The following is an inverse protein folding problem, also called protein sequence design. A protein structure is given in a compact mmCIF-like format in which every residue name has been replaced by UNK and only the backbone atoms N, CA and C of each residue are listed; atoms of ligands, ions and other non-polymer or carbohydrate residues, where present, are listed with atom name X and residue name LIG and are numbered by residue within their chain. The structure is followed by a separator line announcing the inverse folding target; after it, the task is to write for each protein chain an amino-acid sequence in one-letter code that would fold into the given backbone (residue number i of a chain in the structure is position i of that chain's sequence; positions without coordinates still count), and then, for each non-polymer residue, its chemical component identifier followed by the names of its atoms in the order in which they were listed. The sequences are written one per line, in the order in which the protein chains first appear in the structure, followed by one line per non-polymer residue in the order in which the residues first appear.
data_IF_220074136262
#
_entry.id   IF_220074136262
#
_cell.length_a   1.000
_cell.length_b   1.000
_cell.length_c   1.000
_cell.angle_alpha   90.00
_cell.angle_beta   90.00
_cell.angle_gamma   90.00
#
_symmetry.space_group_name_H-M   'P 1'
#
loop_
_entity.id
_entity.type
_entity.pdbx_description
1 polymer ?
#
# COMPACT_ATOMS: atom_id res chain seq x y z
N UNK A 1 8.72 -4.90 13.55
CA UNK A 1 9.27 -4.13 12.51
C UNK A 1 11.10 -4.06 12.45
N UNK A 2 11.59 -3.57 13.22
CA UNK A 2 12.92 -3.63 13.39
C UNK A 2 13.56 -4.77 13.70
N UNK A 3 13.13 -5.51 14.22
CA UNK A 3 13.60 -6.47 14.22
C UNK A 3 13.18 -7.91 12.95
N UNK A 4 12.06 -7.99 12.60
CA UNK A 4 12.18 -8.68 11.34
C UNK A 4 13.19 -7.94 10.40
N UNK A 5 13.10 -6.44 10.03
CA UNK A 5 13.88 -6.02 8.83
C UNK A 5 15.33 -6.80 9.27
N UNK A 6 15.56 -6.92 10.42
CA UNK A 6 17.50 -7.54 11.07
C UNK A 6 17.60 -8.88 10.72
N UNK A 7 16.18 -9.46 10.41
CA UNK A 7 16.12 -11.22 10.48
C UNK A 7 16.14 -11.46 8.91
N UNK A 8 15.52 -10.46 8.03
CA UNK A 8 15.46 -10.31 6.63
C UNK A 8 16.14 -9.22 6.14
N UNK A 9 17.37 -9.41 5.63
CA UNK A 9 18.00 -8.11 5.39
C UNK A 9 17.73 -7.52 3.75
N UNK A 10 17.42 -8.72 2.91
CA UNK A 10 16.57 -8.34 1.26
C UNK A 10 15.21 -7.88 1.28
N UNK A 11 14.76 -7.92 2.86
CA UNK A 11 13.25 -7.43 2.44
C UNK A 11 13.39 -6.43 2.52
N UNK A 12 12.51 -5.57 1.94
CA UNK A 12 11.77 -4.03 1.96
C UNK A 12 10.56 -4.07 2.26
N UNK A 13 10.22 -3.18 3.24
CA UNK A 13 8.71 -2.45 3.57
C UNK A 13 8.56 -1.22 3.13
N UNK A 14 7.15 -1.19 2.93
CA UNK A 14 6.82 -0.14 2.34
C UNK A 14 5.60 0.71 3.59
N UNK A 15 5.91 1.77 4.70
CA UNK A 15 5.05 2.11 5.29
C UNK A 15 4.44 3.52 4.67
N UNK A 16 3.00 3.10 4.67
CA UNK A 16 1.95 4.61 4.31
C UNK A 16 1.57 4.72 5.58
N UNK A 17 2.20 5.71 5.74
CA UNK A 17 1.44 7.26 6.84
C UNK A 17 0.77 7.77 6.35
N UNK A 18 -0.82 7.54 6.38
CA UNK A 18 -2.36 8.55 6.00
C UNK A 18 -3.28 8.72 7.17
N UNK A 19 -4.41 9.34 6.84
CA UNK A 19 -4.94 9.94 7.79
C UNK A 19 -4.77 10.58 9.17
N UNK A 20 -3.97 11.29 9.32
CA UNK A 20 -3.56 12.43 10.31
C UNK A 20 -4.79 13.31 10.84
N UNK A 21 -5.27 12.49 12.11
CA UNK A 21 -6.35 12.97 12.70
C UNK A 21 -5.69 14.25 13.51
N UNK A 22 -5.96 15.33 13.69
CA UNK A 22 -5.67 16.68 14.63
C UNK A 22 -4.28 16.77 14.66
N UNK A 23 -3.59 16.28 13.65
CA UNK A 23 -1.79 16.56 13.69
C UNK A 23 -1.91 18.33 13.42
N UNK A 24 -0.63 18.93 14.52
CA UNK A 24 -0.20 19.82 14.11
C UNK A 24 1.35 19.70 13.77
N UNK A 25 1.99 20.76 13.23
CA UNK A 25 3.36 20.71 12.55
C UNK A 25 3.91 20.00 13.92
N UNK A 26 4.10 20.25 14.83
CA UNK A 26 4.99 20.24 16.03
C UNK A 26 4.45 18.07 15.78
N UNK A 27 3.72 18.12 16.02
CA UNK A 27 2.95 16.46 16.16
C UNK A 27 3.89 15.96 14.85
N UNK A 28 3.59 16.33 13.51
CA UNK A 28 4.53 15.53 12.47
C UNK A 28 5.97 15.68 12.99
N UNK A 29 6.58 16.96 12.98
CA UNK A 29 7.78 16.73 13.57
C UNK A 29 7.94 15.91 14.56
N UNK A 30 7.35 15.52 15.28
CA UNK A 30 7.85 14.31 16.35
C UNK A 30 7.00 13.05 15.66
N UNK A 31 6.45 12.85 15.23
CA UNK A 31 5.99 11.47 14.38
C UNK A 31 7.40 11.47 13.44
N UNK A 32 7.84 12.21 12.83
CA UNK A 32 9.20 12.06 11.64
C UNK A 32 9.86 11.43 12.64
N UNK A 33 10.69 12.41 13.46
CA UNK A 33 11.76 12.07 14.41
C UNK A 33 11.48 10.53 15.31
N UNK A 34 10.58 10.15 15.30
CA UNK A 34 10.16 8.77 16.06
C UNK A 34 10.55 7.79 14.48
N UNK A 35 9.97 8.10 13.45
CA UNK A 35 10.26 7.29 12.51
C UNK A 35 11.82 7.12 11.88
N UNK A 36 12.45 8.01 11.92
CA UNK A 36 13.81 8.66 11.89
C UNK A 36 14.60 7.59 12.65
N UNK A 37 14.44 7.83 14.16
CA UNK A 37 14.86 7.50 15.05
C UNK A 37 14.83 5.31 15.17
N UNK A 38 13.81 5.23 14.26
CA UNK A 38 13.28 3.46 14.55
C UNK A 38 13.79 3.31 13.56
N UNK A 39 14.53 3.29 11.88
CA UNK A 39 14.64 3.19 10.89
C UNK A 39 16.02 3.32 10.39
N UNK A 40 16.32 5.02 10.83
CA UNK A 40 17.94 4.98 10.64
C UNK A 40 18.23 5.49 9.71
N UNK A 41 19.29 4.57 8.97
CA UNK A 41 19.81 4.19 7.97
C UNK A 41 19.25 3.36 6.90
N UNK A 42 18.27 2.68 7.29
CA UNK A 42 17.76 2.01 6.39
C UNK A 42 16.18 2.44 6.03
N UNK A 43 15.93 3.84 6.00
CA UNK A 43 14.90 4.70 5.19
C UNK A 43 15.89 5.19 3.96
N UNK A 44 14.74 4.46 2.92
CA UNK A 44 15.10 4.84 1.49
C UNK A 44 14.84 6.55 1.32
N UNK A 45 15.97 7.09 0.69
CA UNK A 45 16.17 8.75 0.58
C UNK A 45 14.87 9.00 -1.00
N UNK A 46 14.06 9.82 -0.75
CA UNK A 46 13.25 10.15 -1.71
C UNK A 46 14.07 11.01 -2.93
N UNK A 47 14.73 10.19 -4.27
CA UNK A 47 15.44 10.58 -5.35
C UNK A 47 14.60 10.44 -6.36
N UNK A 48 13.25 11.47 -6.20
CA UNK A 48 12.54 12.09 -7.46
C UNK A 48 11.32 10.64 -7.98
N UNK A 49 11.93 9.77 -8.25
CA UNK A 49 10.92 8.47 -8.97
C UNK A 49 11.63 7.00 -8.28
N UNK A 50 10.68 6.27 -8.48
CA UNK A 50 10.82 4.51 -7.81
C UNK A 50 11.55 3.87 -9.11
N UNK A 51 11.94 4.50 -10.18
CA UNK A 51 12.23 3.91 -11.17
C UNK A 51 13.84 4.10 -11.17
N UNK A 52 14.11 5.28 -10.00
CA UNK A 52 15.66 4.98 -9.48
C UNK A 52 16.41 4.59 -8.85
N UNK A 53 15.67 3.33 -8.10
CA UNK A 53 16.24 2.20 -7.55
C UNK A 53 15.79 0.89 -7.88
N UNK A 54 16.43 0.44 -7.83
CA UNK A 54 16.78 -1.41 -7.94
C UNK A 54 16.83 -2.18 -6.58
N UNK A 55 16.05 -3.18 -6.52
CA UNK A 55 16.11 -3.81 -5.12
C UNK A 55 17.25 -4.08 -5.12
N UNK A 56 18.22 -5.01 -5.83
CA UNK A 56 19.85 -4.64 -6.03
C UNK A 56 20.63 -3.59 -5.15
N UNK A 57 20.04 -2.02 -6.00
CA UNK A 57 21.00 -1.17 -4.99
C UNK A 57 20.08 -0.88 -3.60
N UNK A 58 18.99 -1.47 -3.61
CA UNK A 58 18.16 -0.66 -1.93
C UNK A 58 18.89 -1.79 -0.74
N UNK A 59 19.33 -3.43 -1.39
CA UNK A 59 20.30 -3.64 -0.74
C UNK A 59 21.53 -3.85 -0.97
N UNK A 60 22.33 -3.58 -1.95
CA UNK A 60 23.87 -2.95 -1.30
C UNK A 60 23.71 -1.98 -1.01
N UNK A 61 23.16 -1.01 -0.64
CA UNK A 61 22.96 0.27 0.01
C UNK A 61 22.16 -0.04 2.15
N UNK A 62 21.74 -1.39 1.91
CA UNK A 62 20.96 -1.88 3.05
C UNK A 62 19.90 -0.82 3.38
N UNK A 63 19.35 -0.06 2.40
CA UNK A 63 17.79 0.80 2.58
C UNK A 63 16.85 -1.00 2.49
N UNK A 64 15.96 -0.37 3.25
CA UNK A 64 14.88 -1.29 3.42
C UNK A 64 13.20 -1.06 4.19
N UNK A 65 13.26 0.15 4.41
CA UNK A 65 12.15 0.85 4.52
C UNK A 65 11.84 2.20 3.60
N UNK A 66 10.71 2.48 2.47
CA UNK A 66 10.02 3.15 1.61
C UNK A 66 8.94 3.87 2.68
N UNK A 67 9.58 5.01 3.20
CA UNK A 67 8.33 6.10 4.21
C UNK A 67 7.50 6.82 3.13
N UNK A 68 6.32 6.54 2.96
CA UNK A 68 4.95 7.44 1.86
C UNK A 68 4.61 8.49 3.19
N UNK A 69 4.72 9.55 3.23
CA UNK A 69 4.08 10.39 4.30
C UNK A 69 2.84 11.29 3.12
N UNK A 70 1.53 10.75 3.46
CA UNK A 70 0.73 11.42 2.91
C UNK A 70 0.17 12.98 3.57
N UNK A 71 1.07 13.48 4.01
CA UNK A 71 0.59 15.06 4.06
C UNK A 71 1.76 16.02 3.69
N UNK A 72 1.20 17.57 3.42
CA UNK A 72 2.33 18.25 2.77
C UNK A 72 3.27 18.64 4.01
N UNK A 73 4.20 18.15 4.58
CA UNK A 73 4.81 18.97 5.89
C UNK A 73 6.09 19.48 5.02
N UNK A 74 6.29 20.57 6.38
CA UNK A 74 7.53 21.93 6.08
C UNK A 74 8.57 20.68 6.76
N UNK A 75 9.71 20.11 5.94
CA UNK A 75 10.84 19.07 6.86
C UNK A 75 11.85 19.27 5.52
N UNK A 76 13.39 19.17 6.57
CA UNK A 76 14.52 18.53 5.37
C UNK A 76 14.81 17.36 5.23
N UNK A 77 14.13 16.41 5.72
CA UNK A 77 14.09 14.74 5.90
C UNK A 77 14.24 14.53 4.17
N UNK A 78 15.03 13.85 3.79
CA UNK A 78 15.00 13.49 1.90
C UNK A 78 14.47 12.01 1.71
N UNK A 79 14.12 11.43 3.50
CA UNK A 79 13.28 10.07 3.44
C UNK A 79 11.99 9.43 3.40
N UNK A 80 11.13 11.20 2.97
CA UNK A 80 9.84 11.16 3.20
C UNK A 80 9.27 11.30 1.30
N UNK A 81 8.48 9.98 1.22
CA UNK A 81 7.83 9.83 0.05
C UNK A 81 6.96 10.83 0.11
N UNK A 82 6.56 11.43 -1.51
CA UNK A 82 5.23 12.08 -1.09
C UNK A 82 4.13 11.18 -1.82
N UNK A 83 2.70 11.96 -1.22
CA UNK A 83 1.94 11.21 -2.28
C UNK A 83 1.62 10.88 -3.38
N UNK A 84 2.41 11.44 -4.07
CA UNK A 84 2.44 11.38 -5.37
C UNK A 84 3.13 10.21 -6.41
N UNK A 85 4.21 9.67 -5.05
CA UNK A 85 5.24 8.87 -6.24
C UNK A 85 4.45 7.59 -5.36
N UNK A 86 3.31 7.22 -5.23
CA UNK A 86 2.69 6.01 -4.67
C UNK A 86 1.16 5.97 -4.61
N UNK A 87 0.43 6.68 -5.65
CA UNK A 87 -1.23 6.99 -6.29
C UNK A 87 -1.77 5.72 -5.12
N UNK A 88 -2.71 5.76 -4.77
CA UNK A 88 -3.93 5.19 -3.74
C UNK A 88 -5.42 5.14 -4.04
N UNK A 89 -5.42 5.32 -5.40
CA UNK A 89 -7.07 5.39 -5.36
C UNK A 89 -7.93 4.72 -4.42
N UNK A 90 -8.83 5.03 -3.78
CA UNK A 90 -9.93 4.52 -3.04
C UNK A 90 -11.37 4.63 -3.92
N UNK A 91 -11.89 3.80 -4.27
CA UNK A 91 -12.93 3.65 -5.73
C UNK A 91 -14.39 4.04 -4.61
N UNK A 92 -14.28 3.25 -2.90
CA UNK A 92 -15.72 3.42 -1.92
C UNK A 92 -16.64 2.44 -2.54
N UNK A 93 -16.74 1.38 -2.68
CA UNK A 93 -17.61 0.28 -3.48
C UNK A 93 -17.95 -0.73 -2.80
N UNK A 94 -19.10 -1.26 -2.91
CA UNK A 94 -19.50 -2.46 -2.55
C UNK A 94 -19.59 -3.95 -3.93
N UNK A 95 -19.72 -3.29 -4.69
CA UNK A 95 -19.34 -3.93 -6.27
C UNK A 95 -18.64 -4.36 -6.69
N UNK A 96 -18.10 -5.37 -6.65
CA UNK A 96 -16.64 -6.71 -6.83
C UNK A 96 -16.23 -6.21 -7.94
N UNK A 97 -17.58 -6.35 -9.36
CA UNK A 97 -17.30 -5.95 -10.75
C UNK A 97 -16.97 -4.90 -11.25
N UNK A 98 -17.34 -3.95 -10.21
CA UNK A 98 -17.29 -2.66 -10.18
C UNK A 98 -15.44 -2.02 -9.75
N UNK A 99 -15.18 -2.80 -8.74
CA UNK A 99 -13.95 -2.82 -8.65
C UNK A 99 -12.84 -3.11 -9.45
N UNK A 100 -13.44 -4.30 -9.76
CA UNK A 100 -11.98 -5.09 -10.38
C UNK A 100 -11.73 -4.24 -11.66
N UNK A 101 -12.72 -3.93 -12.12
CA UNK A 101 -12.85 -3.37 -13.69
C UNK A 101 -11.91 -1.87 -13.79
N UNK A 102 -12.73 -0.86 -12.18
CA UNK A 102 -11.92 0.04 -11.55
C UNK A 102 -10.10 -0.34 -11.58
N UNK A 103 -10.00 -0.83 -10.80
CA UNK A 103 -9.14 -1.50 -10.52
C UNK A 103 -8.31 -1.60 -12.26
N UNK A 104 -8.40 -2.67 -13.18
CA UNK A 104 -7.84 -2.64 -14.29
C UNK A 104 -7.65 -1.21 -15.44
N UNK A 105 -8.74 -0.38 -14.48
CA UNK A 105 -8.67 0.76 -15.50
C UNK A 105 -7.14 1.34 -15.01
N UNK A 106 -7.27 1.56 -13.56
CA UNK A 106 -6.52 1.89 -12.95
C UNK A 106 -4.74 1.72 -13.37
N UNK A 107 -4.49 0.70 -13.04
CA UNK A 107 -3.34 -0.19 -13.83
C UNK A 107 -2.99 0.10 -15.36
N UNK A 108 -3.91 0.44 -16.27
CA UNK A 108 -3.88 0.54 -17.47
C UNK A 108 -3.69 2.43 -17.88
N UNK A 109 -3.92 3.38 -16.74
CA UNK A 109 -3.70 4.49 -16.78
C UNK A 109 -2.72 4.97 -15.92
N UNK A 110 -2.45 4.26 -15.10
CA UNK A 110 -1.20 4.81 -13.91
C UNK A 110 0.48 5.41 -14.75
N UNK A 111 0.98 5.83 -14.01
CA UNK A 111 2.34 6.48 -14.85
C UNK A 111 3.65 4.61 -13.89
N UNK A 112 4.57 4.81 -15.06
CA UNK A 112 5.39 3.49 -15.09
C UNK A 112 6.38 3.81 -14.19
N UNK A 113 6.89 4.90 -14.03
CA UNK A 113 7.88 5.91 -12.94
C UNK A 113 7.58 6.02 -11.67
N UNK A 114 6.32 6.08 -11.23
CA UNK A 114 5.77 5.73 -10.10
C UNK A 114 5.47 4.28 -9.50
N UNK A 115 5.51 4.06 -8.14
CA UNK A 115 4.94 3.01 -7.85
C UNK A 115 3.28 3.41 -7.55
N UNK A 116 2.27 2.52 -7.52
CA UNK A 116 0.96 2.54 -7.73
C UNK A 116 0.39 1.51 -6.67
N UNK A 117 -0.54 1.60 -5.90
CA UNK A 117 -1.26 0.88 -4.75
C UNK A 117 -2.79 0.46 -5.13
N UNK A 118 -2.86 -0.33 -5.48
CA UNK A 118 -4.17 -1.61 -6.17
C UNK A 118 -4.51 -1.63 -4.86
N UNK A 119 -5.89 -0.77 -4.44
CA UNK A 119 -6.92 -1.33 -3.27
C UNK A 119 -7.64 -2.12 -3.81
N UNK A 120 -7.83 -3.55 -3.51
CA UNK A 120 -8.76 -4.69 -3.57
C UNK A 120 -9.66 -5.02 -2.23
N UNK A 121 -9.96 -3.85 -2.27
CA UNK A 121 -10.91 -3.47 -0.46
C UNK A 121 -12.39 -2.92 -0.90
N UNK A 122 -13.41 -4.01 -0.77
CA UNK A 122 -14.57 -3.94 -0.33
C UNK A 122 -15.31 -2.50 0.47
N UNK A 123 -16.05 -1.30 0.31
CA UNK A 123 -16.08 -0.34 1.75
C UNK A 123 -17.34 -0.56 1.55
N UNK A 124 -18.18 -0.95 2.64
CA UNK A 124 -19.67 -0.84 2.96
C UNK A 124 -20.01 0.29 2.91
N UNK A 125 -21.43 0.87 2.68
CA UNK A 125 -22.24 2.37 2.48
C UNK A 125 -22.28 2.40 4.26
N UNK A 126 -22.25 3.97 4.73
CA UNK A 126 -23.08 4.19 5.72
C UNK A 126 -24.46 3.60 6.39
N UNK A 127 -25.23 3.37 5.01
CA UNK A 127 -26.64 2.87 5.34
C UNK A 127 -26.29 1.26 5.23
N UNK A 128 -25.50 0.13 5.08
CA UNK A 128 -24.80 -0.97 5.24
C UNK A 128 -24.21 -1.60 6.30
N UNK A 129 -24.01 -0.56 7.28
CA UNK A 129 -23.40 -0.72 8.71
C UNK A 129 -24.38 -0.69 9.78
N UNK A 130 -25.47 -0.13 9.11
CA UNK A 130 -26.90 0.04 10.33
C UNK A 130 -27.78 -1.04 9.67
N UNK A 131 -27.55 -1.61 8.92
CA UNK A 131 -28.66 -3.11 8.88
C UNK A 131 -27.99 -4.51 8.90
N UNK A 132 -27.40 -4.25 9.85
CA UNK A 132 -26.39 -5.62 10.47
C UNK A 132 -26.46 -6.50 11.16
N UNK A 133 -27.65 -7.12 11.04
CA UNK A 133 -28.24 -8.35 11.37
C UNK A 133 -28.42 -9.45 10.03
N UNK A 134 -27.90 -9.27 9.07
CA UNK A 134 -28.01 -10.39 7.71
C UNK A 134 -26.56 -10.71 7.55
N UNK A 135 -26.26 -11.04 8.47
CA UNK A 135 -24.45 -11.97 8.78
C UNK A 135 -24.38 -12.94 7.43
N UNK A 136 -24.85 -13.53 7.17
CA UNK A 136 -24.95 -14.50 6.52
C UNK A 136 -24.86 -14.26 4.79
N UNK A 137 -25.40 -12.90 4.25
CA UNK A 137 -25.58 -12.29 2.87
C UNK A 137 -24.15 -11.51 2.75
N UNK A 138 -23.39 -10.70 3.84
CA UNK A 138 -22.09 -10.29 4.12
C UNK A 138 -21.21 -11.46 3.79
N UNK A 139 -21.36 -12.44 4.40
CA UNK A 139 -20.33 -13.75 4.36
C UNK A 139 -20.41 -14.45 3.01
N UNK A 140 -21.33 -14.89 2.21
CA UNK A 140 -21.27 -15.16 0.95
C UNK A 140 -20.84 -14.05 0.05
N UNK A 141 -21.22 -12.74 0.09
CA UNK A 141 -20.52 -12.02 -0.48
C UNK A 141 -19.09 -11.52 -0.45
N UNK A 142 -18.64 -11.62 0.85
CA UNK A 142 -17.42 -11.85 1.18
C UNK A 142 -16.46 -12.89 0.91
N UNK A 143 -17.53 -13.83 0.25
CA UNK A 143 -16.41 -15.23 0.17
C UNK A 143 -16.58 -15.35 -1.69
N UNK A 144 -17.79 -14.62 -2.35
CA UNK A 144 -17.80 -14.86 -3.91
C UNK A 144 -16.87 -13.58 -4.01
N UNK A 145 -16.46 -12.34 -3.19
CA UNK A 145 -15.99 -11.34 -3.70
C UNK A 145 -13.87 -11.96 -3.43
N UNK A 146 -13.78 -12.51 -2.21
CA UNK A 146 -12.51 -13.38 -1.95
C UNK A 146 -11.95 -14.51 -3.15
N UNK A 147 -13.20 -14.81 -4.12
CA UNK A 147 -13.01 -16.08 -5.18
C UNK A 147 -12.40 -15.20 -6.46
N UNK A 148 -12.93 -13.95 -6.25
CA UNK A 148 -12.90 -12.85 -7.96
C UNK A 148 -11.42 -12.33 -7.64
N UNK A 149 -11.72 -11.54 -6.24
CA UNK A 149 -10.09 -11.08 -6.25
C UNK A 149 -9.30 -11.97 -6.32
N UNK A 150 -9.11 -13.15 -5.50
CA UNK A 150 -8.02 -14.49 -5.91
C UNK A 150 -7.46 -14.08 -7.02
N UNK A 151 -8.07 -14.84 -8.31
CA UNK A 151 -8.41 -15.11 -9.72
C UNK A 151 -7.66 -13.75 -10.66
N UNK A 152 -8.25 -12.33 -9.87
CA UNK A 152 -7.84 -11.24 -10.18
C UNK A 152 -6.69 -10.89 -9.94
N UNK A 153 -6.11 -11.21 -8.73
CA UNK A 153 -4.34 -11.26 -8.52
C UNK A 153 -3.88 -12.39 -9.01
N UNK A 154 -3.78 -13.16 -9.38
CA UNK A 154 -3.03 -14.41 -10.12
C UNK A 154 -2.94 -14.26 -11.77
N UNK A 155 -3.86 -13.11 -11.99
CA UNK A 155 -3.89 -12.67 -13.40
C UNK A 155 -3.03 -11.99 -13.86
N UNK A 156 -2.49 -10.96 -12.85
CA UNK A 156 -1.63 -9.79 -12.44
C UNK A 156 0.38 -10.36 -12.60
N UNK A 157 1.18 -9.55 -13.14
CA UNK A 157 2.06 -9.96 -13.57
C UNK A 157 2.90 -8.36 -12.80
N UNK A 158 3.73 -8.42 -12.03
CA UNK A 158 4.92 -7.47 -11.65
C UNK A 158 5.27 -6.85 -12.52
N UNK A 159 5.58 -5.77 -12.06
CA UNK A 159 6.40 -4.42 -12.22
C UNK A 159 5.64 -3.15 -13.40
N UNK A 160 6.48 -2.98 -14.09
CA UNK A 160 6.21 -1.57 -15.22
C UNK A 160 4.78 -1.94 -15.85
N UNK A 161 4.49 -3.11 -16.16
CA UNK A 161 2.92 -3.03 -17.20
C UNK A 161 2.14 -4.08 -16.40
N UNK A 162 2.36 -4.40 -14.89
CA UNK A 162 1.40 -5.30 -14.04
C UNK A 162 0.95 -4.05 -12.86
N UNK A 163 1.40 -4.66 -12.09
CA UNK A 163 1.05 -4.43 -10.21
C UNK A 163 2.43 -4.49 -9.78
N UNK A 164 1.96 -3.14 -9.07
CA UNK A 164 3.23 -2.89 -7.99
C UNK A 164 2.93 -3.39 -6.41
N UNK A 165 2.16 -2.55 -5.68
CA UNK A 165 1.34 -3.07 -4.54
C UNK A 165 -0.48 -3.15 -4.77
N UNK A 166 -0.79 -4.50 -4.10
CA UNK A 166 -1.65 -4.83 -3.66
C UNK A 166 -2.18 -4.83 -1.99
N UNK A 167 -2.74 -4.12 -1.71
CA UNK A 167 -3.64 -4.00 -0.37
C UNK A 167 -5.18 -4.45 -0.72
N UNK A 168 -5.56 -5.52 0.37
CA UNK A 168 -6.84 -5.86 0.26
C UNK A 168 -6.65 -6.54 2.29
N UNK A 169 -8.50 -6.11 2.26
CA UNK A 169 -8.64 -6.67 3.66
C UNK A 169 -9.14 -8.68 3.67
N UNK A 170 -8.47 -9.17 4.90
CA UNK A 170 -8.48 -10.20 5.33
C UNK A 170 -7.30 -11.16 4.57
N UNK A 171 -6.43 -10.71 4.70
CA UNK A 171 -5.15 -11.46 3.97
C UNK A 171 -4.91 -13.15 4.02
N UNK A 172 -5.24 -13.23 5.58
CA UNK A 172 -5.14 -14.67 6.03
C UNK A 172 -6.35 -15.58 5.30
N UNK A 173 -7.46 -15.47 4.63
CA UNK A 173 -8.42 -16.23 4.32
C UNK A 173 -7.85 -16.60 2.30
N UNK A 174 -6.49 -16.08 2.04
CA UNK A 174 -6.21 -16.83 0.77
C UNK A 174 -4.93 -17.06 1.42
N UNK A 175 -4.79 -18.26 1.32
CA UNK A 175 -3.44 -19.22 1.15
C UNK A 175 -2.29 -18.58 0.55
N UNK A 176 -1.72 -17.41 1.55
CA UNK A 176 -0.62 -16.89 1.23
C UNK A 176 -0.48 -16.45 0.06
N UNK A 177 -1.71 -15.75 -0.69
CA UNK A 177 -1.52 -15.24 -2.02
C UNK A 177 -1.16 -13.70 -1.95
N UNK A 178 -0.84 -13.27 -0.73
CA UNK A 178 -0.73 -12.03 -0.76
C UNK A 178 0.65 -11.65 -0.35
N UNK A 179 1.66 -12.67 -0.37
CA UNK A 179 3.07 -12.69 -0.93
C UNK A 179 3.49 -12.69 -2.15
N UNK A 180 3.63 -11.83 -3.14
CA UNK A 180 3.78 -11.24 -4.25
C UNK A 180 3.48 -9.92 -4.52
N UNK A 181 4.77 -9.01 -5.16
CA UNK A 181 6.15 -9.03 -5.62
C UNK A 181 6.51 -7.95 -5.67
N UNK A 182 8.34 -8.14 -6.18
CA UNK A 182 8.95 -7.69 -6.54
C UNK A 182 8.99 -6.66 -7.78
#
# INVERSE_FOLDING_TARGET
MSSYLSEHPNEVVILDCQHFYAFTDDTHATLIGMLKNAFNTTLLPYAGSLSSWSLSSLNDNNYQVILIYRESVQTSETFLWPSSSYPTPWYNTMNSTYLLSSLDTGLSTRSNSNGYISQCVLTPGVNDILTNLLSTLKQKCAVDFESSRTAWILEQEPGANGVNVIIGDFVDLSDDVFIMLM
#
